data_IF_311822185900
#
_entry.id   IF_311822185900
#
_cell.length_a   1.000
_cell.length_b   1.000
_cell.length_c   1.000
_cell.angle_alpha   90.00
_cell.angle_beta   90.00
_cell.angle_gamma   90.00
#
_symmetry.space_group_name_H-M   'P 1'
#
loop_
_entity.id
_entity.type
_entity.pdbx_description
1 polymer ?
#
# COMPACT_ATOMS: atom_id res chain seq x y z
N UNK A 1 -1.75 -26.91 -2.65
CA UNK A 1 -0.31 -26.06 -2.99
C UNK A 1 -0.80 -25.02 -3.96
N UNK A 2 -0.76 -24.20 -3.82
CA UNK A 2 -0.59 -22.82 -5.11
C UNK A 2 1.06 -22.17 -4.70
N UNK A 3 1.50 -22.85 -5.49
CA UNK A 3 2.79 -22.35 -6.04
C UNK A 3 2.55 -20.93 -6.68
N UNK A 4 2.20 -19.86 -6.09
CA UNK A 4 2.83 -18.48 -6.82
C UNK A 4 3.98 -18.59 -7.56
N UNK A 5 3.59 -18.17 -9.14
CA UNK A 5 4.42 -17.99 -9.49
C UNK A 5 5.32 -17.17 -9.85
N UNK A 6 6.62 -17.42 -9.37
CA UNK A 6 7.42 -16.16 -9.39
C UNK A 6 7.18 -15.19 -10.33
N UNK A 7 7.80 -14.29 -10.05
CA UNK A 7 6.84 -12.47 -11.19
C UNK A 7 8.14 -12.95 -11.84
N UNK A 8 7.38 -13.32 -13.12
CA UNK A 8 7.65 -13.50 -14.70
C UNK A 8 8.12 -12.24 -14.86
N UNK A 9 8.80 -11.35 -15.47
CA UNK A 9 9.51 -10.33 -15.74
C UNK A 9 8.64 -10.64 -17.43
N UNK A 10 7.46 -10.56 -17.75
CA UNK A 10 6.76 -10.42 -18.89
C UNK A 10 7.86 -9.41 -19.73
N UNK A 11 8.94 -10.03 -20.93
CA UNK A 11 9.44 -9.84 -21.54
C UNK A 11 8.76 -9.32 -22.84
N UNK A 12 8.05 -7.59 -22.72
CA UNK A 12 7.90 -7.34 -24.26
C UNK A 12 8.51 -7.54 -25.02
N UNK A 13 8.36 -8.36 -25.89
CA UNK A 13 9.26 -7.70 -27.60
C UNK A 13 9.14 -5.88 -27.76
N UNK A 14 10.72 -5.74 -27.72
CA UNK A 14 10.98 -4.29 -28.07
C UNK A 14 10.56 -4.06 -29.03
N UNK A 15 9.68 -3.23 -29.48
CA UNK A 15 9.75 -2.10 -30.51
C UNK A 15 11.19 -0.89 -30.56
N UNK A 16 11.56 -1.19 -31.14
CA UNK A 16 13.09 -0.10 -31.16
C UNK A 16 12.47 1.59 -31.07
N UNK A 17 12.82 2.05 -30.03
CA UNK A 17 12.53 3.71 -30.00
C UNK A 17 11.97 4.27 -28.99
N UNK A 18 11.47 4.01 -27.58
CA UNK A 18 10.91 4.27 -26.31
C UNK A 18 11.24 3.64 -25.47
N UNK A 19 12.09 4.28 -24.76
CA UNK A 19 12.65 4.13 -23.29
C UNK A 19 11.37 4.02 -22.81
N UNK A 20 10.68 3.43 -21.92
CA UNK A 20 9.89 3.68 -21.02
C UNK A 20 10.33 3.36 -19.48
N UNK A 21 10.39 4.67 -19.17
CA UNK A 21 10.51 4.93 -17.77
C UNK A 21 9.76 5.45 -16.79
N UNK A 22 8.99 4.37 -15.81
CA UNK A 22 8.04 5.09 -15.47
C UNK A 22 8.47 5.10 -14.20
N UNK A 23 8.18 6.15 -13.12
CA UNK A 23 7.87 6.19 -11.34
C UNK A 23 7.57 5.08 -11.08
N UNK A 24 8.14 4.21 -10.16
CA UNK A 24 7.48 3.19 -9.42
C UNK A 24 8.31 3.61 -7.60
N UNK A 25 6.62 3.41 -6.82
CA UNK A 25 7.22 3.81 -5.40
C UNK A 25 6.58 2.60 -4.65
N UNK A 26 7.61 1.49 -4.54
CA UNK A 26 7.43 0.78 -3.47
C UNK A 26 7.48 0.84 -2.10
N UNK A 27 6.59 0.23 -1.50
CA UNK A 27 6.26 0.05 0.18
C UNK A 27 6.46 -1.40 0.36
N UNK A 28 7.13 -1.89 1.32
CA UNK A 28 7.14 -3.09 1.87
C UNK A 28 7.16 -3.16 3.67
N UNK A 29 5.57 -3.69 3.74
CA UNK A 29 5.47 -4.22 5.43
C UNK A 29 6.53 -5.51 6.03
N UNK A 30 7.46 -5.24 6.86
CA UNK A 30 8.50 -6.10 7.36
C UNK A 30 7.60 -7.62 6.80
N UNK A 31 8.77 -8.53 6.21
CA UNK A 31 8.40 -9.65 5.84
C UNK A 31 7.56 -10.85 6.99
N UNK A 32 6.37 -11.36 6.68
CA UNK A 32 5.75 -12.26 7.08
C UNK A 32 4.38 -13.01 7.03
N UNK A 33 3.83 -12.34 5.48
CA UNK A 33 2.49 -12.83 5.46
C UNK A 33 2.26 -13.78 4.07
N UNK A 34 2.02 -15.16 4.35
CA UNK A 34 1.48 -15.56 3.27
C UNK A 34 0.04 -15.71 2.84
N UNK A 35 -0.44 -15.08 2.08
CA UNK A 35 -1.78 -14.80 1.13
C UNK A 35 -2.35 -15.96 1.43
N UNK A 36 -3.40 -16.63 2.05
CA UNK A 36 -4.29 -17.73 2.54
C UNK A 36 -5.21 -17.57 2.54
N UNK A 37 -6.11 -18.11 0.87
CA UNK A 37 -7.36 -18.11 0.82
C UNK A 37 -8.38 -18.45 1.79
N UNK A 38 -9.62 -18.32 2.25
CA UNK A 38 -10.72 -18.73 3.30
C UNK A 38 -11.15 -20.00 2.87
N UNK A 39 -10.84 -21.06 3.32
CA UNK A 39 -11.22 -22.45 3.39
C UNK A 39 -11.82 -22.24 4.86
N UNK A 40 -12.82 -23.01 5.11
CA UNK A 40 -13.56 -23.12 6.62
C UNK A 40 -12.78 -24.25 7.74
N UNK A 41 -11.49 -23.65 7.54
CA UNK A 41 -10.49 -24.37 8.23
C UNK A 41 -10.11 -24.08 9.95
N UNK A 42 -9.96 -24.83 11.36
CA UNK A 42 -9.89 -23.60 12.72
C UNK A 42 -9.22 -22.41 12.20
N UNK A 43 -8.70 -21.62 13.35
CA UNK A 43 -7.70 -20.87 13.35
C UNK A 43 -6.88 -20.89 13.44
N UNK A 44 -6.32 -22.24 13.97
CA UNK A 44 -4.64 -22.58 14.07
C UNK A 44 -4.29 -22.94 13.13
N UNK A 45 -4.82 -23.16 11.96
CA UNK A 45 -4.72 -23.67 10.58
C UNK A 45 -3.88 -22.51 9.45
N UNK A 46 -4.61 -21.43 10.06
CA UNK A 46 -3.95 -19.99 9.38
C UNK A 46 -3.12 -19.48 10.34
N UNK A 47 -2.36 -19.74 11.12
CA UNK A 47 -1.44 -19.38 11.68
C UNK A 47 -0.08 -20.08 10.68
N UNK A 48 0.98 -19.27 10.70
CA UNK A 48 2.59 -19.67 10.31
C UNK A 48 3.06 -19.89 12.01
N UNK A 49 3.86 -20.46 12.14
CA UNK A 49 4.75 -20.83 13.40
C UNK A 49 5.29 -19.18 13.71
N UNK A 50 5.61 -18.52 13.03
CA UNK A 50 6.12 -16.72 13.41
C UNK A 50 4.81 -16.09 13.24
N UNK A 51 3.88 -16.27 13.29
CA UNK A 51 2.26 -15.63 13.52
C UNK A 51 2.13 -16.24 15.33
N UNK A 52 2.22 -17.15 15.11
CA UNK A 52 2.03 -18.12 16.76
C UNK A 52 3.17 -17.78 17.55
N UNK A 53 4.20 -17.61 17.53
CA UNK A 53 5.57 -17.10 17.98
C UNK A 53 4.89 -15.47 18.27
N UNK A 54 4.38 -14.77 17.54
CA UNK A 54 3.96 -12.94 17.60
C UNK A 54 3.02 -13.30 18.43
N UNK A 55 2.14 -14.13 18.71
CA UNK A 55 1.05 -14.00 19.48
C UNK A 55 1.39 -14.27 20.92
N UNK A 56 2.42 -15.17 20.89
CA UNK A 56 2.65 -15.78 22.51
C UNK A 56 3.48 -15.23 22.90
N UNK A 57 4.09 -14.18 22.15
CA UNK A 57 4.91 -12.75 22.33
C UNK A 57 3.60 -11.57 22.83
N UNK A 58 2.48 -11.67 22.58
CA UNK A 58 1.61 -10.30 23.04
C UNK A 58 1.53 -9.05 21.53
N UNK A 59 2.34 -9.52 20.84
CA UNK A 59 2.71 -9.14 20.04
C UNK A 59 1.48 -8.41 18.81
N UNK A 60 0.07 -8.05 19.31
CA UNK A 60 -0.96 -7.41 18.52
C UNK A 60 -0.89 -7.00 17.64
N UNK A 61 0.12 -6.39 17.12
CA UNK A 61 -0.02 -5.55 16.03
C UNK A 61 1.18 -5.55 15.04
N UNK A 62 0.92 -7.04 14.80
CA UNK A 62 2.21 -7.86 13.55
C UNK A 62 1.25 -7.31 11.94
N UNK A 63 1.67 -6.06 11.28
CA UNK A 63 1.29 -6.35 10.15
C UNK A 63 1.95 -6.30 8.76
N UNK A 64 1.55 -6.91 7.64
CA UNK A 64 2.62 -6.74 6.44
C UNK A 64 1.83 -6.73 5.43
N UNK A 65 2.23 -5.11 4.85
CA UNK A 65 1.65 -4.64 3.70
C UNK A 65 2.27 -4.44 2.69
N UNK A 66 2.21 -4.67 1.56
CA UNK A 66 3.07 -4.38 0.21
C UNK A 66 2.73 -3.62 -0.50
N UNK A 67 2.88 -2.29 -0.74
CA UNK A 67 2.25 -1.43 -2.39
C UNK A 67 2.96 -0.63 -2.87
N UNK A 68 2.31 -0.71 -4.19
CA UNK A 68 3.22 0.48 -5.54
C UNK A 68 2.20 1.10 -6.11
N UNK A 69 2.76 2.42 -6.32
CA UNK A 69 2.13 3.43 -6.97
C UNK A 69 2.89 3.87 -7.91
N UNK A 70 2.48 3.49 -9.44
CA UNK A 70 3.00 4.01 -10.68
C UNK A 70 2.78 5.14 -11.45
N UNK A 71 3.63 5.92 -11.98
CA UNK A 71 3.09 7.03 -13.15
C UNK A 71 4.00 6.00 -14.42
N UNK A 72 3.39 6.47 -15.57
CA UNK A 72 3.79 6.21 -16.90
C UNK A 72 3.88 7.40 -17.68
N UNK A 73 4.73 7.46 -18.51
CA UNK A 73 5.03 8.33 -19.78
C UNK A 73 4.04 9.36 -20.05
N UNK A 74 2.91 8.62 -20.14
CA UNK A 74 1.82 9.17 -20.79
C UNK A 74 0.78 9.84 -19.66
N UNK A 75 1.25 9.99 -18.17
CA UNK A 75 0.95 10.15 -17.29
C UNK A 75 0.11 9.26 -16.73
N UNK A 76 -0.18 8.26 -16.95
CA UNK A 76 -1.31 6.98 -16.70
C UNK A 76 -0.88 6.99 -15.13
N UNK A 77 -1.86 6.64 -14.15
CA UNK A 77 -1.28 6.53 -12.59
C UNK A 77 -2.21 5.21 -12.47
N UNK A 78 -1.13 4.16 -11.51
CA UNK A 78 -1.91 2.86 -11.01
C UNK A 78 -1.63 2.81 -9.66
N UNK A 79 -2.05 1.96 -9.33
CA UNK A 79 -1.74 1.56 -7.83
C UNK A 79 -2.25 0.38 -7.53
N UNK A 80 -1.16 -0.55 -6.58
CA UNK A 80 -1.60 -2.22 -6.15
C UNK A 80 -1.35 -1.75 -5.02
N UNK A 81 -2.38 -3.09 -4.02
CA UNK A 81 -1.50 -3.27 -2.91
C UNK A 81 -1.88 -4.31 -2.31
N UNK A 82 -0.84 -5.51 -1.42
CA UNK A 82 -1.56 -6.58 -1.60
C UNK A 82 -0.59 -6.86 -0.08
N UNK A 83 -1.80 -7.73 0.98
CA UNK A 83 -1.33 -7.85 2.16
C UNK A 83 -1.98 -9.15 3.08
N UNK A 84 -1.22 -10.13 3.83
CA UNK A 84 -1.86 -11.26 4.69
C UNK A 84 -2.64 -10.58 5.65
N UNK A 85 -3.05 -9.02 5.48
CA UNK A 85 -3.88 -8.93 7.32
C UNK A 85 -3.08 -9.25 8.25
N UNK A 86 -3.64 -8.98 9.41
CA UNK A 86 -2.96 -8.51 10.73
C UNK A 86 -2.71 -9.96 11.22
N UNK A 87 -2.06 -9.98 12.08
CA UNK A 87 -1.47 -11.45 12.74
C UNK A 87 -3.20 -11.39 13.75
N UNK A 88 -3.63 -12.62 13.79
CA UNK A 88 -4.53 -13.20 15.19
C UNK A 88 -6.05 -12.71 14.53
N UNK A 89 -5.92 -12.07 13.29
CA UNK A 89 -7.39 -12.11 12.96
C UNK A 89 -8.45 -13.02 12.61
N UNK A 90 -9.93 -12.65 13.16
CA UNK A 90 -10.82 -13.79 12.86
C UNK A 90 -11.02 -13.90 11.48
N UNK A 91 -11.29 -15.23 11.30
CA UNK A 91 -11.97 -15.44 9.94
C UNK A 91 -12.81 -14.54 8.89
N UNK A 92 -12.86 -14.16 7.75
CA UNK A 92 -13.34 -13.23 7.50
C UNK A 92 -13.70 -11.62 7.74
N UNK A 93 -12.78 -11.42 8.27
CA UNK A 93 -12.04 -10.27 9.03
C UNK A 93 -11.33 -9.51 7.17
N UNK A 94 -11.79 -8.51 6.61
CA UNK A 94 -11.72 -7.42 5.76
C UNK A 94 -11.09 -6.79 5.84
N UNK A 95 -9.37 -6.22 5.55
CA UNK A 95 -9.01 -4.85 6.02
C UNK A 95 -9.17 -3.79 4.45
N UNK A 96 -8.45 -2.84 4.38
CA UNK A 96 -8.63 -2.08 3.70
C UNK A 96 -7.65 -2.00 2.41
N UNK A 97 -6.89 -3.08 2.13
CA UNK A 97 -6.22 -3.07 0.97
C UNK A 97 -6.75 -3.91 -0.23
N UNK A 98 -8.11 -4.60 -0.15
CA UNK A 98 -9.26 -5.39 -1.39
C UNK A 98 -9.75 -3.97 -1.75
N UNK A 99 -9.93 -2.89 -1.04
CA UNK A 99 -11.12 -1.97 -1.37
C UNK A 99 -10.85 -0.86 -1.52
N UNK A 100 -11.21 -1.00 -2.82
CA UNK A 100 -10.82 0.63 -3.59
C UNK A 100 -11.35 1.95 -3.06
N UNK A 101 -10.45 2.40 -3.04
CA UNK A 101 -10.77 3.83 -1.95
C UNK A 101 -10.45 3.82 -0.63
N UNK A 102 -9.87 2.58 -0.10
CA UNK A 102 -9.49 2.96 1.33
C UNK A 102 -7.78 2.24 1.10
N UNK A 103 -7.26 1.30 0.88
CA UNK A 103 -6.20 1.05 0.98
C UNK A 103 -5.36 1.20 -0.30
N UNK A 104 -6.45 0.98 -1.19
CA UNK A 104 -5.98 1.60 -2.88
C UNK A 104 -6.76 2.36 -3.85
N UNK A 105 -5.81 3.01 -4.49
CA UNK A 105 -6.95 3.94 -5.27
C UNK A 105 -5.74 4.66 -6.24
N UNK A 106 -6.43 4.97 -7.38
CA UNK A 106 -6.00 5.44 -8.43
C UNK A 106 -6.98 6.00 -9.72
N UNK A 107 -6.40 7.67 -10.01
CA UNK A 107 -7.20 8.49 -10.65
C UNK A 107 -6.66 9.26 -11.33
N UNK A 108 -6.36 9.01 -12.90
CA UNK A 108 -5.52 9.96 -13.76
C UNK A 108 -5.23 11.93 -13.91
N UNK A 109 -6.87 12.24 -13.18
CA UNK A 109 -7.52 13.55 -12.95
C UNK A 109 -6.81 13.76 -11.34
N UNK A 110 -5.92 12.89 -10.68
CA UNK A 110 -5.40 13.33 -9.34
C UNK A 110 -3.99 12.70 -8.96
N UNK A 111 -4.67 11.05 -8.17
CA UNK A 111 -3.01 10.63 -7.81
C UNK A 111 -3.60 8.88 -7.99
N UNK A 112 -2.36 8.54 -7.74
CA UNK A 112 -2.30 6.73 -7.25
C UNK A 112 -1.86 6.80 -5.88
N UNK A 113 -2.53 5.91 -5.07
CA UNK A 113 -2.42 6.02 -3.65
C UNK A 113 -2.71 4.50 -3.49
N UNK A 114 -1.24 3.63 -2.32
CA UNK A 114 -1.51 2.79 -1.43
C UNK A 114 -1.14 3.20 -0.17
N UNK A 115 -2.12 2.42 1.00
CA UNK A 115 -2.08 2.33 2.65
C UNK A 115 -1.60 1.15 2.89
N UNK A 116 -1.40 1.17 3.57
CA UNK A 116 -0.78 0.20 5.49
C UNK A 116 -0.91 1.07 6.64
N UNK A 117 -1.65 -0.06 6.91
CA UNK A 117 -1.66 0.42 8.76
C UNK A 117 -2.96 -0.10 9.39
N UNK A 118 -3.86 0.23 10.29
CA UNK A 118 -4.94 -0.49 10.89
C UNK A 118 -6.03 -0.80 9.84
N UNK A 119 -6.70 -1.09 8.90
CA UNK A 119 -7.05 -1.32 8.35
C UNK A 119 -8.62 -0.84 8.27
N UNK A 120 -9.29 -1.03 9.13
CA UNK A 120 -10.50 -0.92 9.98
C UNK A 120 -11.02 0.70 9.76
N UNK A 121 -9.30 1.65 10.28
CA UNK A 121 -9.53 3.08 10.43
C UNK A 121 -8.94 3.41 8.92
N UNK A 122 -8.69 2.95 8.07
CA UNK A 122 -8.67 3.06 6.78
C UNK A 122 -9.97 3.36 5.94
N UNK A 123 -10.28 2.11 6.15
CA UNK A 123 -11.95 1.47 5.76
C UNK A 123 -12.42 2.92 6.19
N UNK A 124 -13.01 3.33 7.32
CA UNK A 124 -13.46 4.68 8.07
C UNK A 124 -13.33 6.01 7.49
N UNK A 125 -12.11 6.18 6.96
CA UNK A 125 -11.47 7.51 6.67
C UNK A 125 -11.39 7.58 5.04
N UNK A 126 -11.81 6.47 4.35
CA UNK A 126 -11.42 5.84 3.02
C UNK A 126 -10.52 6.53 2.54
N UNK A 127 -9.21 6.67 3.03
CA UNK A 127 -7.81 7.33 3.17
C UNK A 127 -7.01 7.42 1.68
N UNK A 128 -7.52 6.14 0.90
CA UNK A 128 -6.91 6.52 -0.47
C UNK A 128 -7.57 7.34 -1.56
N UNK A 129 -9.22 7.52 -1.67
CA UNK A 129 -10.28 8.38 -1.89
C UNK A 129 -9.76 9.63 -1.10
N UNK A 130 -9.79 9.70 -0.35
CA UNK A 130 -9.76 11.12 0.54
C UNK A 130 -8.93 11.98 0.49
N UNK A 131 -7.49 11.37 0.11
CA UNK A 131 -6.32 11.83 -0.40
C UNK A 131 -6.45 12.68 -2.06
N UNK A 132 -7.33 11.44 -2.52
CA UNK A 132 -7.31 12.02 -4.17
C UNK A 132 -8.85 13.41 -4.49
N UNK A 133 -9.52 12.89 -3.33
CA UNK A 133 -10.59 14.01 -3.52
C UNK A 133 -10.45 15.55 -3.34
N UNK A 134 -9.53 15.08 -1.82
CA UNK A 134 -8.95 16.65 -1.91
C UNK A 134 -8.01 17.56 -2.59
N UNK A 135 -7.46 16.50 -3.90
CA UNK A 135 -6.52 17.03 -4.67
C UNK A 135 -7.62 17.62 -5.82
N UNK A 136 -8.78 16.86 -6.55
CA UNK A 136 -9.75 17.25 -7.28
C UNK A 136 -10.55 18.43 -7.06
N UNK A 137 -11.07 18.24 -5.81
CA UNK A 137 -12.09 19.20 -5.08
C UNK A 137 -11.57 20.44 -4.52
N UNK A 138 -10.65 20.44 -4.02
CA UNK A 138 -10.00 21.31 -2.89
C UNK A 138 -8.43 21.89 -3.66
N UNK A 139 -8.39 21.35 -4.61
CA UNK A 139 -7.20 21.79 -5.13
C UNK A 139 -5.54 21.58 -4.50
N UNK A 140 -5.57 20.71 -2.99
CA UNK A 140 -4.54 20.42 -2.16
C UNK A 140 -3.39 19.88 -2.87
N UNK A 141 -2.26 19.98 -2.51
CA UNK A 141 -0.93 19.30 -3.20
C UNK A 141 -1.02 18.07 -2.81
N UNK A 142 -0.66 17.06 -3.17
CA UNK A 142 -0.40 15.61 -2.80
C UNK A 142 0.11 15.60 -1.30
N UNK A 143 1.39 15.92 -0.84
CA UNK A 143 1.93 15.97 -0.11
C UNK A 143 0.81 16.29 1.11
N UNK A 144 -0.09 17.43 1.16
CA UNK A 144 -0.92 18.25 2.44
C UNK A 144 -2.40 17.50 2.31
N UNK A 145 -2.93 16.62 1.32
CA UNK A 145 -3.61 15.66 0.67
C UNK A 145 -3.84 14.32 1.53
N UNK A 146 -2.83 14.14 1.39
CA UNK A 146 -2.16 12.81 1.79
C UNK A 146 -2.01 12.95 3.31
N UNK A 147 -1.15 14.03 4.09
CA UNK A 147 -1.25 14.26 5.11
C UNK A 147 -2.59 14.02 5.61
N UNK A 148 -3.19 15.12 5.39
CA UNK A 148 -4.72 15.39 5.88
C UNK A 148 -5.48 13.91 6.12
N UNK A 149 -5.30 13.50 5.13
CA UNK A 149 -6.05 11.87 5.14
C UNK A 149 -5.35 10.78 6.09
N UNK A 150 -3.64 10.92 6.32
CA UNK A 150 -3.25 10.12 7.49
C UNK A 150 -3.72 10.85 8.62
N UNK A 151 -4.03 12.21 8.71
CA UNK A 151 -4.74 12.97 10.08
C UNK A 151 -6.17 12.51 10.59
N UNK A 152 -6.86 12.15 9.59
CA UNK A 152 -8.00 11.52 9.93
C UNK A 152 -8.20 9.90 10.74
N UNK A 153 -6.85 9.27 9.88
CA UNK A 153 -6.84 7.63 9.95
C UNK A 153 -6.64 8.03 11.96
N UNK A 154 -5.43 8.73 12.31
CA UNK A 154 -4.94 9.04 13.94
C UNK A 154 -6.20 9.54 14.69
N UNK A 155 -7.30 10.57 14.30
CA UNK A 155 -8.51 10.47 14.91
C UNK A 155 -9.29 10.06 15.15
N UNK A 156 -8.93 8.80 14.43
CA UNK A 156 -10.20 7.10 14.67
C UNK A 156 -9.26 6.49 15.12
N UNK A 157 -8.01 6.65 16.19
CA UNK A 157 -7.27 5.79 16.90
C UNK A 157 -6.20 5.11 16.10
N UNK A 158 -6.39 5.05 14.76
CA UNK A 158 -5.30 4.47 13.98
C UNK A 158 -4.06 4.76 13.96
N UNK A 159 -3.21 4.03 13.31
CA UNK A 159 -1.93 3.96 12.58
C UNK A 159 -1.69 3.50 11.68
N UNK A 160 -0.66 3.72 10.81
CA UNK A 160 -0.21 3.68 9.74
C UNK A 160 0.89 4.33 8.67
N UNK A 161 0.70 4.68 7.53
CA UNK A 161 1.53 5.06 6.25
C UNK A 161 0.53 5.16 4.86
N UNK A 162 0.80 5.59 4.62
CA UNK A 162 0.77 5.98 2.65
C UNK A 162 1.67 6.10 1.72
N UNK A 163 1.86 5.20 0.45
CA UNK A 163 2.40 6.03 -0.55
C UNK A 163 1.59 6.43 -1.77
N UNK A 164 2.15 7.81 -2.32
CA UNK A 164 1.35 8.27 -3.61
C UNK A 164 1.95 8.94 -4.36
N UNK A 165 1.54 8.97 -5.80
CA UNK A 165 1.96 9.70 -6.86
C UNK A 165 1.19 10.40 -8.01
N UNK A 166 1.62 11.60 -8.42
CA UNK A 166 0.64 12.57 -9.27
C UNK A 166 1.17 12.47 -10.68
N UNK A 167 0.31 12.61 -11.49
CA UNK A 167 0.71 13.43 -12.49
C UNK A 167 1.94 14.19 -12.88
N UNK A 168 2.12 14.77 -12.15
CA UNK A 168 3.32 15.75 -12.21
C UNK A 168 4.69 15.01 -11.74
N UNK A 169 4.71 13.98 -11.17
CA UNK A 169 5.69 12.75 -11.04
C UNK A 169 5.82 13.20 -8.61
N UNK A 170 5.39 14.11 -8.64
CA UNK A 170 5.53 14.38 -7.27
C UNK A 170 5.20 13.18 -6.14
N UNK A 171 5.81 12.76 -5.48
CA UNK A 171 5.80 11.68 -4.36
C UNK A 171 5.45 12.69 -2.98
N UNK A 172 4.53 11.82 -2.31
CA UNK A 172 4.43 11.95 -1.03
C UNK A 172 4.13 10.44 -0.49
N UNK A 173 5.06 10.01 0.90
CA UNK A 173 5.17 9.17 1.51
C UNK A 173 4.60 9.06 3.18
N UNK A 174 3.73 9.82 3.62
CA UNK A 174 3.46 10.10 5.30
C UNK A 174 3.50 9.14 6.21
N UNK A 175 3.73 8.94 7.12
CA UNK A 175 3.43 7.95 7.83
C UNK A 175 3.08 8.57 9.27
N UNK A 176 2.55 7.91 10.45
CA UNK A 176 2.22 7.95 11.58
C UNK A 176 2.53 6.94 12.76
N UNK A 177 2.76 5.70 11.86
CA UNK A 177 3.72 4.69 13.08
C UNK A 177 4.56 5.02 13.32
N UNK A 178 5.36 3.69 14.03
CA UNK A 178 7.00 3.98 14.51
C UNK A 178 7.89 4.14 13.32
N UNK A 179 7.13 3.40 12.16
CA UNK A 179 8.16 3.57 10.89
C UNK A 179 7.70 3.04 9.63
N UNK A 180 8.35 3.55 8.75
CA UNK A 180 7.86 2.57 7.20
C UNK A 180 8.49 2.40 6.53
N UNK A 181 8.76 1.22 5.74
CA UNK A 181 10.32 0.83 4.59
C UNK A 181 9.05 1.55 3.47
N UNK A 182 9.77 2.44 2.96
CA UNK A 182 9.44 2.87 1.64
C UNK A 182 10.70 3.55 0.74
N UNK A 183 10.83 3.44 -0.32
CA UNK A 183 11.26 3.99 -1.74
C UNK A 183 10.22 4.24 -2.94
N UNK A 184 11.57 5.35 -3.71
CA UNK A 184 10.84 5.70 -4.78
C UNK A 184 11.98 5.46 -5.56
N UNK A 185 11.67 5.32 -7.05
CA UNK A 185 12.64 5.78 -8.45
C UNK A 185 12.11 6.86 -9.48
N UNK A 186 12.77 7.82 -10.13
CA UNK A 186 11.82 8.59 -10.71
C UNK A 186 12.50 8.39 -11.95
N UNK A 187 12.00 9.42 -12.70
CA UNK A 187 12.82 9.04 -14.42
C UNK A 187 14.18 9.05 -14.77
N UNK A 188 14.61 9.66 -14.37
CA UNK A 188 16.25 9.63 -14.15
C UNK A 188 16.99 8.21 -13.77
N UNK A 189 15.87 7.34 -12.75
CA UNK A 189 16.91 6.37 -12.31
C UNK A 189 17.30 6.54 -10.92
N UNK A 190 16.69 7.71 -10.49
CA UNK A 190 17.22 8.35 -9.01
C UNK A 190 16.51 7.71 -7.98
N UNK A 191 16.93 6.71 -7.25
CA UNK A 191 16.43 5.88 -6.15
C UNK A 191 16.48 6.39 -4.70
N UNK A 192 15.49 6.75 -3.87
CA UNK A 192 15.54 6.71 -2.46
C UNK A 192 14.80 5.98 -1.62
N UNK A 193 15.35 5.38 -0.71
CA UNK A 193 14.77 4.62 0.07
C UNK A 193 15.02 5.02 1.55
N UNK A 194 14.35 5.39 2.80
CA UNK A 194 13.75 5.29 3.98
C UNK A 194 13.02 4.47 4.72
N UNK A 195 12.93 4.52 5.96
CA UNK A 195 12.25 3.63 6.71
C UNK A 195 11.69 4.62 7.98
N UNK A 196 12.82 5.77 8.60
CA UNK A 196 11.84 7.06 10.22
C UNK A 196 11.82 7.93 8.78
#
# INVERSE_FOLDING_TARGET
MCTSPAAETASEEDSPGKETRSTVTLVQSPPGGRCVYPRLEPPEYFKTERQQSALDRNLKNYHGTVGAVALDQDGNLAAATSTGGYTGKLPGRIGDSPLIGAGTYADNRACAVSGTGLGEAFIRAAVAYDTAARMRYRGASLASAARAALRNVARLGGDGGLIAVDRRGNVAMPFNSEGMYRGSIDRRGKTTIAVF
#
